data_IF_148448329881
#
_entry.id   IF_148448329881
#
_cell.length_a   1.000
_cell.length_b   1.000
_cell.length_c   1.000
_cell.angle_alpha   90.00
_cell.angle_beta   90.00
_cell.angle_gamma   90.00
#
_symmetry.space_group_name_H-M   'P 1'
#
loop_
_entity.id
_entity.type
_entity.pdbx_description
1 polymer ?
#
# COMPACT_ATOMS: atom_id res chain seq x y z
N UNK A 1 24.55 -2.63 15.20
CA UNK A 1 25.10 -2.76 16.60
C UNK A 1 24.95 -4.29 16.92
N UNK A 2 23.30 -4.58 17.36
CA UNK A 2 23.16 -5.93 17.71
C UNK A 2 23.49 -7.13 16.70
N UNK A 3 22.84 -6.63 15.37
CA UNK A 3 23.00 -7.81 14.23
C UNK A 3 24.91 -7.84 13.61
N UNK A 4 25.48 -6.76 14.38
CA UNK A 4 27.15 -7.26 14.40
C UNK A 4 27.42 -8.66 15.00
N UNK A 5 26.93 -8.74 16.23
CA UNK A 5 27.35 -9.97 16.87
C UNK A 5 26.65 -11.14 16.89
N UNK A 6 25.73 -11.20 15.58
CA UNK A 6 25.17 -12.52 15.33
C UNK A 6 25.25 -12.97 14.44
N UNK A 7 26.27 -12.22 13.44
CA UNK A 7 26.47 -12.64 12.06
C UNK A 7 27.11 -14.63 12.07
N UNK A 8 27.95 -14.79 12.92
CA UNK A 8 28.68 -15.89 13.00
C UNK A 8 27.91 -17.03 14.17
N UNK A 9 26.92 -16.70 14.83
CA UNK A 9 26.49 -17.49 15.73
C UNK A 9 24.55 -17.81 15.71
N UNK A 10 24.37 -16.65 14.21
CA UNK A 10 23.17 -17.04 13.68
C UNK A 10 22.91 -17.22 12.61
N UNK A 11 23.35 -15.86 11.63
CA UNK A 11 23.26 -15.56 9.99
C UNK A 11 24.16 -16.25 9.28
N UNK A 12 25.42 -17.11 9.97
CA UNK A 12 26.18 -18.14 8.71
C UNK A 12 26.52 -19.26 9.25
N UNK A 13 26.18 -19.57 10.87
CA UNK A 13 25.67 -20.56 11.08
C UNK A 13 25.00 -21.74 10.96
N UNK A 14 25.31 -23.09 10.51
CA UNK A 14 24.57 -24.22 9.89
C UNK A 14 23.28 -24.51 10.71
N UNK A 15 22.47 -24.57 10.18
CA UNK A 15 20.68 -24.55 10.77
C UNK A 15 21.06 -25.64 11.55
N UNK A 16 21.71 -26.76 11.54
CA UNK A 16 21.57 -27.80 13.39
C UNK A 16 22.16 -27.09 14.45
N UNK A 17 22.70 -25.92 13.86
CA UNK A 17 23.42 -24.74 15.35
C UNK A 17 22.22 -24.24 15.89
N UNK A 18 21.55 -23.78 14.64
CA UNK A 18 20.39 -22.42 14.76
C UNK A 18 19.15 -23.29 15.14
N UNK A 19 18.83 -24.03 14.61
CA UNK A 19 17.70 -25.30 15.62
C UNK A 19 17.33 -25.04 17.18
N UNK A 20 18.93 -25.44 17.79
CA UNK A 20 19.35 -25.88 19.04
C UNK A 20 19.41 -24.46 19.10
N UNK A 21 19.71 -23.51 18.90
CA UNK A 21 19.79 -22.13 19.90
C UNK A 21 18.32 -21.77 20.80
N UNK A 22 18.30 -21.38 21.97
CA UNK A 22 17.26 -20.81 22.45
C UNK A 22 17.13 -19.67 22.32
N UNK A 23 15.97 -18.94 21.82
CA UNK A 23 15.59 -17.39 21.89
C UNK A 23 16.09 -16.67 23.08
N UNK A 24 17.31 -15.55 22.41
CA UNK A 24 17.69 -14.31 23.26
C UNK A 24 17.62 -13.20 23.03
N UNK A 25 17.56 -12.86 24.75
CA UNK A 25 17.17 -11.23 24.34
C UNK A 25 18.35 -9.95 24.28
N UNK A 26 18.16 -9.10 23.49
CA UNK A 26 19.39 -8.33 23.72
C UNK A 26 19.09 -6.70 23.71
N UNK A 27 19.39 -6.07 24.08
CA UNK A 27 19.80 -4.81 23.99
C UNK A 27 20.44 -4.18 23.30
N UNK A 28 20.15 -2.73 22.51
CA UNK A 28 20.71 -1.72 21.75
C UNK A 28 21.59 -0.79 22.76
N UNK A 29 22.18 0.05 21.84
CA UNK A 29 22.85 1.58 23.15
C UNK A 29 21.61 2.11 23.41
N UNK A 30 20.29 2.38 22.90
CA UNK A 30 18.94 3.16 23.68
C UNK A 30 18.45 2.82 24.40
N UNK A 31 18.32 1.23 24.45
CA UNK A 31 18.00 -0.01 25.74
C UNK A 31 16.70 -0.12 24.81
N UNK A 32 16.27 -0.49 23.79
CA UNK A 32 15.06 -1.43 23.45
C UNK A 32 15.58 -2.73 23.04
N UNK A 33 14.55 -3.54 23.92
CA UNK A 33 15.13 -4.77 23.69
C UNK A 33 14.94 -5.37 22.30
N UNK A 34 15.49 -6.26 22.04
CA UNK A 34 14.93 -7.08 20.78
C UNK A 34 15.08 -8.72 21.11
N UNK A 35 14.50 -9.27 20.56
CA UNK A 35 14.59 -10.93 20.85
C UNK A 35 14.83 -11.31 19.60
N UNK A 36 16.12 -12.22 19.78
CA UNK A 36 16.82 -13.15 18.56
C UNK A 36 15.81 -14.70 18.78
N UNK A 37 15.50 -15.41 17.83
CA UNK A 37 14.95 -16.57 17.57
C UNK A 37 14.98 -17.15 15.77
N UNK A 38 14.65 -18.20 16.07
CA UNK A 38 14.65 -18.86 14.73
C UNK A 38 13.06 -19.26 14.82
N UNK A 39 12.43 -19.42 13.25
CA UNK A 39 11.82 -20.24 13.11
C UNK A 39 11.70 -20.95 11.99
N UNK A 40 11.15 -22.32 12.01
CA UNK A 40 11.13 -23.37 10.72
C UNK A 40 9.82 -23.08 9.95
N UNK A 41 10.19 -23.41 8.24
CA UNK A 41 9.44 -23.80 7.88
C UNK A 41 9.01 -24.83 7.19
N UNK A 42 8.73 -25.46 6.01
CA UNK A 42 8.94 -26.70 5.05
C UNK A 42 10.27 -26.99 4.71
N UNK A 43 10.68 -26.06 4.04
CA UNK A 43 11.99 -26.26 3.10
C UNK A 43 13.26 -24.93 3.31
N UNK A 44 12.65 -24.06 4.48
CA UNK A 44 13.28 -23.30 4.93
C UNK A 44 13.21 -22.90 6.42
N UNK A 45 14.12 -21.93 6.82
CA UNK A 45 14.10 -21.02 8.12
C UNK A 45 14.26 -19.89 8.47
N UNK A 46 13.58 -19.13 9.16
CA UNK A 46 13.76 -17.71 9.30
C UNK A 46 14.39 -17.29 11.15
N UNK A 47 15.23 -16.47 10.50
CA UNK A 47 15.73 -15.70 11.65
C UNK A 47 15.54 -14.44 12.40
N UNK A 48 14.99 -14.35 13.36
CA UNK A 48 14.15 -13.03 14.00
C UNK A 48 14.69 -12.12 14.38
N UNK A 49 15.49 -10.51 14.55
CA UNK A 49 15.38 -9.61 14.91
C UNK A 49 14.27 -8.84 15.24
N UNK A 50 13.65 -9.24 16.86
CA UNK A 50 12.49 -8.12 16.67
C UNK A 50 12.56 -7.99 17.91
N UNK A 51 11.88 -6.30 17.87
CA UNK A 51 11.78 -5.14 18.91
C UNK A 51 10.88 -6.19 19.72
N UNK A 52 11.29 -5.48 21.15
CA UNK A 52 10.28 -5.56 22.04
C UNK A 52 8.23 -4.63 21.62
N UNK A 53 7.11 -5.13 22.01
CA UNK A 53 6.45 -4.67 21.71
C UNK A 53 5.45 -5.20 23.03
N UNK A 54 4.54 -3.78 23.24
CA UNK A 54 3.08 -4.15 24.01
C UNK A 54 1.84 -4.75 23.46
N UNK A 55 1.30 -5.07 24.09
CA UNK A 55 0.05 -5.64 22.94
C UNK A 55 -0.96 -5.43 23.91
N UNK A 56 -2.27 -5.23 23.92
CA UNK A 56 -3.40 -5.19 24.77
C UNK A 56 -4.30 -6.06 24.38
N UNK A 57 -4.63 -7.01 25.78
CA UNK A 57 -5.32 -8.00 25.18
C UNK A 57 -6.78 -8.00 25.84
N UNK A 58 -7.94 -7.94 25.33
CA UNK A 58 -9.37 -8.01 26.22
C UNK A 58 -9.46 -9.47 26.51
N UNK A 59 -9.43 -10.01 27.81
CA UNK A 59 -9.46 -10.75 28.48
C UNK A 59 -11.35 -11.50 29.31
N UNK A 60 -11.51 -12.43 28.63
CA UNK A 60 -13.20 -11.97 29.40
C UNK A 60 -12.92 -13.23 30.30
N UNK A 61 -13.65 -12.70 31.58
CA UNK A 61 -13.57 -13.98 32.37
C UNK A 61 -15.21 -13.97 32.88
N UNK A 62 -15.49 -15.17 33.97
CA UNK A 62 -17.02 -15.01 34.31
C UNK A 62 -17.60 -14.00 35.46
N UNK A 63 -16.57 -13.31 35.53
CA UNK A 63 -16.94 -11.90 36.59
C UNK A 63 -16.71 -10.78 35.37
N UNK A 64 -16.49 -10.61 33.88
CA UNK A 64 -16.74 -9.36 33.22
C UNK A 64 -15.43 -9.65 31.88
N UNK A 65 -15.25 -8.38 31.40
CA UNK A 65 -14.24 -8.13 30.82
C UNK A 65 -12.83 -7.42 30.87
N UNK A 66 -11.88 -7.57 31.02
CA UNK A 66 -10.76 -6.36 31.55
C UNK A 66 -9.84 -6.54 30.53
N UNK A 67 -8.45 -5.75 30.35
CA UNK A 67 -7.76 -5.55 29.24
C UNK A 67 -6.11 -5.88 30.36
N UNK A 68 -5.24 -6.66 29.47
CA UNK A 68 -4.36 -7.04 30.06
C UNK A 68 -2.81 -6.77 29.46
N UNK A 69 -1.73 -6.14 29.59
CA UNK A 69 -0.84 -6.22 28.64
C UNK A 69 -0.16 -6.93 28.52
N UNK A 70 0.12 -7.07 27.38
CA UNK A 70 1.29 -8.59 26.97
C UNK A 70 2.50 -7.99 26.54
N UNK A 71 3.62 -8.61 26.58
CA UNK A 71 4.78 -8.22 25.86
C UNK A 71 5.18 -9.13 25.01
N UNK A 72 5.71 -8.67 23.88
CA UNK A 72 5.25 -9.83 22.28
C UNK A 72 6.95 -8.74 21.71
N UNK A 73 6.98 -9.78 21.25
CA UNK A 73 8.55 -9.69 19.74
C UNK A 73 8.04 -10.20 18.57
N UNK A 74 6.94 -9.14 18.17
CA UNK A 74 6.34 -9.32 16.70
C UNK A 74 7.65 -9.57 15.94
N UNK A 75 7.70 -11.00 14.66
CA UNK A 75 9.28 -10.88 13.43
C UNK A 75 8.37 -9.64 12.38
N UNK A 76 7.55 -9.17 12.46
CA UNK A 76 7.34 -7.74 11.49
C UNK A 76 6.87 -6.78 12.09
N UNK A 77 6.68 -6.30 12.91
CA UNK A 77 6.62 -5.17 13.82
C UNK A 77 7.96 -4.08 13.24
N UNK A 78 7.04 -3.08 13.11
CA UNK A 78 8.32 -1.71 12.88
C UNK A 78 9.75 -2.13 13.65
N UNK A 79 10.41 -2.23 12.77
CA UNK A 79 12.00 -2.22 13.74
C UNK A 79 12.37 -3.61 13.70
N UNK A 80 11.68 -4.42 13.08
CA UNK A 80 12.08 -5.81 13.02
C UNK A 80 12.64 -5.85 11.55
N UNK A 81 13.79 -7.31 11.52
CA UNK A 81 14.67 -7.68 10.71
C UNK A 81 14.23 -9.32 10.56
N UNK A 82 14.62 -9.52 9.39
CA UNK A 82 14.35 -11.15 8.93
C UNK A 82 15.33 -11.50 8.10
N UNK A 83 15.61 -12.75 8.21
CA UNK A 83 16.48 -13.46 7.70
C UNK A 83 16.19 -14.83 7.54
N UNK A 84 15.79 -15.14 6.02
CA UNK A 84 15.56 -16.24 5.53
C UNK A 84 16.27 -16.98 4.74
N UNK A 85 17.16 -18.62 5.13
CA UNK A 85 17.76 -18.92 4.66
C UNK A 85 17.10 -20.55 4.61
N UNK A 86 17.74 -21.42 3.81
CA UNK A 86 16.94 -22.46 3.02
C UNK A 86 17.37 -23.64 3.63
N UNK A 87 16.70 -24.73 4.34
CA UNK A 87 17.39 -25.68 5.02
C UNK A 87 18.41 -26.75 4.49
N UNK A 88 18.68 -27.08 3.15
CA UNK A 88 19.19 -28.10 2.65
C UNK A 88 21.11 -27.93 2.42
N UNK A 89 20.86 -26.43 1.99
CA UNK A 89 22.67 -25.81 1.59
C UNK A 89 22.71 -24.46 2.67
N UNK A 90 21.78 -24.27 3.39
CA UNK A 90 22.15 -23.10 4.14
C UNK A 90 22.14 -21.53 3.46
N UNK A 91 21.85 -21.86 2.30
CA UNK A 91 21.86 -20.42 1.75
C UNK A 91 21.32 -19.37 2.04
N UNK A 92 21.42 -17.61 1.84
CA UNK A 92 20.56 -16.85 2.13
C UNK A 92 19.32 -16.99 1.19
N UNK A 93 18.35 -16.62 1.38
CA UNK A 93 17.09 -16.56 0.27
C UNK A 93 16.71 -15.23 0.21
N UNK A 94 16.01 -14.36 1.01
CA UNK A 94 15.86 -12.79 1.33
C UNK A 94 16.36 -12.66 3.01
N UNK A 95 16.41 -11.12 2.90
CA UNK A 95 16.19 -10.52 4.09
C UNK A 95 15.18 -9.54 4.18
N UNK A 96 14.03 -9.18 5.63
CA UNK A 96 13.39 -8.42 5.19
C UNK A 96 13.53 -7.32 6.17
N UNK A 97 13.52 -5.73 6.36
CA UNK A 97 13.35 -4.85 7.06
C UNK A 97 11.91 -4.41 7.26
N UNK A 98 11.04 -4.32 8.48
CA UNK A 98 10.26 -3.75 8.50
C UNK A 98 10.28 -2.60 9.28
N UNK A 99 10.08 -1.05 8.59
CA UNK A 99 9.93 0.09 9.25
C UNK A 99 8.64 0.48 9.40
N UNK A 100 7.48 -0.02 8.44
CA UNK A 100 6.44 0.99 8.88
C UNK A 100 5.18 -0.10 9.85
N UNK A 101 4.26 0.79 10.48
CA UNK A 101 3.51 -0.01 11.82
C UNK A 101 2.45 -1.21 11.15
N UNK A 102 2.45 -1.25 9.62
CA UNK A 102 1.85 -2.40 8.96
C UNK A 102 2.79 -2.97 8.53
N UNK A 103 2.53 -4.52 8.94
CA UNK A 103 3.39 -5.79 8.29
C UNK A 103 3.75 -6.31 7.17
N UNK A 104 2.57 -5.13 6.27
CA UNK A 104 2.35 -5.34 4.79
C UNK A 104 3.14 -4.42 3.50
N UNK A 105 4.35 -3.59 4.71
CA UNK A 105 4.80 -2.69 4.33
C UNK A 105 6.25 -3.05 5.01
N UNK A 106 7.25 -3.27 3.97
CA UNK A 106 8.45 -4.03 3.94
C UNK A 106 9.14 -3.56 3.01
N UNK A 107 10.94 -3.45 2.85
CA UNK A 107 11.66 -3.65 2.05
C UNK A 107 12.64 -4.98 1.96
N UNK A 108 12.62 -5.45 0.86
CA UNK A 108 13.17 -7.02 0.93
C UNK A 108 14.30 -6.58 0.02
N UNK A 109 15.32 -7.66 0.46
CA UNK A 109 16.79 -8.13 -0.29
C UNK A 109 16.33 -9.57 -1.12
N UNK A 110 17.35 -10.10 -1.97
CA UNK A 110 17.55 -11.06 -2.56
C UNK A 110 18.64 -11.75 -2.91
N UNK A 111 19.68 -12.41 -2.77
CA UNK A 111 20.88 -12.30 -3.87
C UNK A 111 20.67 -12.33 -4.81
N UNK A 112 21.48 -11.98 -5.56
CA UNK A 112 22.17 -12.40 -7.34
C UNK A 112 23.15 -12.15 -7.91
N UNK A 113 23.85 -13.12 -7.80
CA UNK A 113 25.34 -13.23 -8.35
C UNK A 113 26.58 -12.59 -6.97
N UNK A 114 26.72 -11.52 -7.12
CA UNK A 114 28.02 -11.17 -6.35
C UNK A 114 27.13 -9.56 -5.79
N UNK A 115 25.82 -9.65 -6.19
CA UNK A 115 25.26 -7.94 -5.28
C UNK A 115 24.02 -8.39 -4.97
N UNK A 116 22.93 -7.72 -4.53
CA UNK A 116 21.30 -7.99 -3.88
C UNK A 116 20.97 -7.37 -5.40
N UNK A 117 19.57 -7.52 -5.03
CA UNK A 117 18.16 -7.20 -6.03
C UNK A 117 17.03 -6.67 -4.50
N UNK A 118 16.67 -5.60 -4.74
CA UNK A 118 15.94 -4.86 -3.71
C UNK A 118 14.29 -4.86 -4.41
N UNK A 119 13.30 -5.08 -3.37
CA UNK A 119 11.68 -4.66 -3.80
C UNK A 119 11.47 -4.21 -2.66
N UNK A 120 10.45 -3.24 -2.92
CA UNK A 120 9.66 -2.77 -2.35
C UNK A 120 8.14 -2.93 -2.35
N UNK A 121 7.63 -3.62 -0.59
CA UNK A 121 6.43 -3.98 -0.92
C UNK A 121 5.67 -2.55 0.21
N UNK A 122 4.25 -2.96 -0.91
CA UNK A 122 3.61 -1.68 0.22
C UNK A 122 2.22 -2.37 0.25
N UNK A 123 1.80 -2.64 1.01
CA UNK A 123 0.12 -3.75 1.08
C UNK A 123 -0.16 -4.48 0.11
N UNK A 124 0.91 -5.47 -0.07
CA UNK A 124 1.42 -6.62 -0.62
C UNK A 124 1.31 -6.56 -2.06
N UNK A 125 1.47 -5.03 -2.71
CA UNK A 125 1.65 -5.49 -3.66
C UNK A 125 3.00 -4.34 -3.69
N UNK A 126 4.16 -4.84 -4.82
CA UNK A 126 5.45 -4.33 -5.19
C UNK A 126 5.51 -2.89 -5.87
N UNK A 127 6.08 -1.97 -5.10
CA UNK A 127 5.75 -0.74 -5.43
C UNK A 127 6.97 -0.58 -6.54
N UNK A 128 8.18 -1.29 -5.88
CA UNK A 128 9.68 -1.40 -6.75
C UNK A 128 9.78 -3.05 -6.94
N UNK A 129 10.20 -3.50 -7.87
CA UNK A 129 10.66 -4.79 -8.09
C UNK A 129 11.87 -5.15 -9.09
N UNK A 130 13.02 -6.04 -8.00
CA UNK A 130 13.85 -6.88 -8.67
C UNK A 130 14.83 -5.73 -9.03
N UNK A 131 15.16 -4.28 -8.34
CA UNK A 131 16.11 -3.33 -8.24
C UNK A 131 17.21 -3.86 -8.17
N UNK A 132 18.24 -3.71 -8.78
CA UNK A 132 19.59 -3.29 -8.38
C UNK A 132 20.70 -2.97 -7.29
N UNK A 133 21.09 -3.50 -6.14
CA UNK A 133 21.51 -2.54 -4.90
C UNK A 133 23.06 -2.14 -5.50
N UNK A 134 23.27 -2.71 -6.61
CA UNK A 134 25.35 -2.73 -6.55
C UNK A 134 26.23 -3.12 -5.01
N UNK A 135 25.29 -3.66 -4.27
CA UNK A 135 26.45 -3.81 -3.39
C UNK A 135 25.80 -5.83 -2.73
N UNK A 136 26.96 -5.92 -1.85
CA UNK A 136 26.50 -7.76 -1.51
C UNK A 136 25.64 -7.47 -1.14
N UNK A 137 24.80 -9.19 -1.12
CA UNK A 137 23.76 -9.36 0.00
C UNK A 137 24.18 -9.59 0.98
N UNK A 138 25.90 -9.84 1.77
CA UNK A 138 25.93 -10.02 2.94
C UNK A 138 25.49 -8.55 3.45
N UNK A 139 26.12 -7.49 3.18
CA UNK A 139 26.20 -5.88 3.81
C UNK A 139 24.79 -5.87 3.97
N UNK A 140 23.60 -6.23 4.06
CA UNK A 140 22.09 -6.32 4.81
C UNK A 140 21.76 -6.80 5.95
N UNK A 141 23.34 -8.01 6.20
CA UNK A 141 22.92 -8.36 7.45
C UNK A 141 22.95 -7.43 8.90
N UNK A 142 23.97 -6.33 8.50
CA UNK A 142 24.34 -5.35 9.47
C UNK A 142 23.93 -4.34 9.27
N UNK A 143 23.90 -3.70 8.24
CA UNK A 143 23.77 -2.54 7.67
C UNK A 143 22.19 -1.91 8.63
N UNK A 144 22.29 -0.69 9.27
CA UNK A 144 21.49 0.11 9.71
C UNK A 144 20.58 0.36 8.34
N UNK A 145 19.20 0.75 9.29
CA UNK A 145 18.28 1.16 8.15
C UNK A 145 18.43 2.16 7.31
N UNK A 146 19.08 3.21 8.16
CA UNK A 146 19.32 4.55 7.06
C UNK A 146 20.78 4.07 6.14
N UNK A 147 21.26 3.60 6.55
CA UNK A 147 22.20 2.96 5.10
C UNK A 147 21.25 2.13 4.14
N UNK A 148 20.56 1.39 4.66
CA UNK A 148 19.22 0.76 3.38
C UNK A 148 18.86 1.86 2.60
N UNK A 149 18.46 2.87 3.28
CA UNK A 149 17.56 4.04 2.37
C UNK A 149 18.74 4.71 1.57
N UNK A 150 19.97 4.73 1.99
CA UNK A 150 21.01 5.58 1.46
C UNK A 150 21.52 5.10 0.32
N UNK A 151 21.65 3.94 -0.12
CA UNK A 151 21.83 2.73 -0.64
C UNK A 151 20.97 2.88 -1.94
N UNK A 152 19.73 2.93 -1.52
CA UNK A 152 18.40 2.48 -2.77
C UNK A 152 17.91 4.18 -2.74
N UNK A 153 18.35 5.14 -2.11
CA UNK A 153 17.73 6.22 -2.69
C UNK A 153 17.17 6.38 -3.82
N UNK A 154 18.04 6.46 -4.83
CA UNK A 154 17.73 6.77 -6.11
C UNK A 154 16.85 6.31 -6.77
N UNK A 155 16.50 4.72 -6.38
CA UNK A 155 16.12 3.67 -7.42
C UNK A 155 14.49 3.09 -6.57
N UNK A 156 14.65 3.77 -5.05
CA UNK A 156 13.57 3.05 -4.69
C UNK A 156 12.62 4.28 -4.36
N UNK A 157 11.12 4.28 -4.83
CA UNK A 157 10.58 5.65 -4.86
C UNK A 157 9.92 5.42 -3.15
N UNK A 158 10.96 5.93 -1.96
CA UNK A 158 10.75 6.05 -0.32
C UNK A 158 9.37 7.14 -0.39
N UNK A 159 9.12 7.66 -1.51
CA UNK A 159 7.75 8.64 -1.02
C UNK A 159 6.68 7.84 -0.66
N UNK A 160 6.68 6.45 -1.43
CA UNK A 160 5.41 6.00 -1.29
C UNK A 160 5.18 5.88 0.32
N UNK A 161 6.65 5.71 0.67
CA UNK A 161 6.43 4.91 2.57
C UNK A 161 6.79 6.10 3.57
N UNK A 162 7.40 7.32 3.16
CA UNK A 162 7.63 8.57 4.02
C UNK A 162 6.46 9.30 3.43
N UNK A 163 5.59 9.28 4.49
CA UNK A 163 4.53 10.28 4.61
C UNK A 163 4.89 11.33 4.67
N UNK A 164 4.86 12.45 3.51
CA UNK A 164 5.15 14.02 3.63
C UNK A 164 3.87 14.50 5.01
N UNK A 165 4.57 15.19 5.90
CA UNK A 165 3.50 15.40 6.80
C UNK A 165 2.66 16.13 6.45
N UNK A 166 2.54 17.09 5.43
CA UNK A 166 2.24 17.97 4.63
C UNK A 166 0.63 17.12 3.64
N UNK A 167 1.48 16.11 2.80
CA UNK A 167 0.41 15.67 2.40
C UNK A 167 -0.54 14.52 2.61
N UNK A 168 -0.27 14.22 4.20
CA UNK A 168 -1.11 13.47 5.48
C UNK A 168 -1.95 14.87 5.87
N UNK A 169 -1.63 15.53 6.38
CA UNK A 169 -2.46 16.62 6.51
C UNK A 169 -3.43 17.35 5.38
N UNK A 170 -3.02 17.58 4.34
CA UNK A 170 -4.09 17.67 3.19
C UNK A 170 -5.19 16.30 3.05
N UNK A 171 -4.31 15.43 3.12
CA UNK A 171 -5.13 14.20 2.62
C UNK A 171 -6.57 14.08 4.10
N UNK A 172 -6.41 14.14 5.26
CA UNK A 172 -7.10 14.34 6.40
C UNK A 172 -8.08 15.73 5.86
N UNK A 173 -7.73 16.39 5.92
CA UNK A 173 -8.50 17.94 5.68
C UNK A 173 -9.74 17.39 4.29
N UNK A 174 -8.76 16.64 3.45
CA UNK A 174 -10.31 15.64 2.58
C UNK A 174 -10.90 15.21 2.54
N UNK A 175 -10.62 14.24 3.60
CA UNK A 175 -11.42 13.43 4.14
C UNK A 175 -12.31 14.00 5.14
N UNK A 176 -11.84 14.64 6.24
CA UNK A 176 -12.86 15.65 6.75
C UNK A 176 -13.71 16.39 6.34
N UNK A 177 -13.84 16.94 4.96
CA UNK A 177 -14.45 17.94 3.54
C UNK A 177 -15.41 16.65 3.06
N UNK A 178 -14.96 15.28 2.82
CA UNK A 178 -15.94 14.26 2.53
C UNK A 178 -16.71 14.08 3.03
N UNK A 179 -16.52 13.64 4.28
CA UNK A 179 -16.99 12.93 5.72
C UNK A 179 -18.12 13.94 5.93
N UNK A 180 -18.45 15.20 6.32
CA UNK A 180 -18.74 16.32 6.57
C UNK A 180 -20.06 16.21 5.50
N UNK A 181 -19.50 16.05 4.13
CA UNK A 181 -20.56 16.69 3.09
C UNK A 181 -21.67 15.51 2.99
N UNK A 182 -20.95 13.95 3.59
CA UNK A 182 -21.89 12.51 3.07
C UNK A 182 -23.20 12.74 3.54
N UNK A 183 -24.05 13.34 4.56
CA UNK A 183 -25.29 13.47 4.90
C UNK A 183 -25.82 14.31 4.00
N UNK A 184 -25.45 15.39 3.29
CA UNK A 184 -26.40 15.94 2.00
C UNK A 184 -26.03 15.40 0.60
N UNK A 185 -25.73 13.56 0.82
CA UNK A 185 -25.59 13.15 -0.49
C UNK A 185 -26.44 12.09 -0.50
N UNK A 186 -26.90 11.71 -2.20
CA UNK A 186 -28.10 10.72 -1.62
C UNK A 186 -27.92 10.05 -3.12
N UNK A 187 -27.94 9.06 -2.83
CA UNK A 187 -27.21 7.88 -4.13
C UNK A 187 -28.82 7.92 -5.09
N UNK A 188 -28.29 8.05 -6.64
CA UNK A 188 -29.04 7.74 -7.41
C UNK A 188 -28.32 6.92 -8.80
N UNK A 189 -28.84 5.62 -9.25
CA UNK A 189 -28.17 5.29 -10.21
C UNK A 189 -27.88 6.35 -11.00
N UNK A 190 -26.97 6.17 -11.80
CA UNK A 190 -26.36 6.65 -14.14
C UNK A 190 -26.27 8.03 -13.38
N UNK A 191 -26.31 8.79 -11.98
CA UNK A 191 -26.29 10.40 -11.80
C UNK A 191 -25.38 10.94 -11.51
N UNK A 192 -25.12 12.05 -12.09
CA UNK A 192 -23.66 12.99 -11.95
C UNK A 192 -23.67 14.25 -11.80
N UNK A 193 -22.86 15.31 -11.76
CA UNK A 193 -22.95 16.87 -12.20
C UNK A 193 -22.06 16.50 -13.14
N UNK A 194 -22.06 17.26 -14.08
CA UNK A 194 -21.54 17.56 -15.68
C UNK A 194 -20.10 18.68 -15.39
N UNK A 195 -19.32 19.47 -16.44
CA UNK A 195 -18.57 20.02 -16.37
C UNK A 195 -19.10 21.95 -16.40
N UNK A 196 -20.49 21.82 -16.16
CA UNK A 196 -21.12 23.14 -15.70
C UNK A 196 -21.71 23.05 -14.42
N UNK A 197 -21.90 21.96 -14.05
CA UNK A 197 -22.19 21.67 -12.73
C UNK A 197 -24.09 21.28 -13.00
N UNK A 198 -24.49 21.15 -14.17
CA UNK A 198 -25.89 20.14 -14.16
C UNK A 198 -25.71 18.79 -14.07
N UNK A 199 -26.90 18.43 -13.01
CA UNK A 199 -27.61 17.14 -12.51
C UNK A 199 -27.56 16.57 -14.06
N UNK A 200 -26.71 15.55 -14.63
CA UNK A 200 -27.01 14.81 -15.84
C UNK A 200 -26.79 13.24 -15.63
N UNK A 201 -27.07 12.38 -16.35
CA UNK A 201 -26.75 11.12 -16.56
C UNK A 201 -25.66 10.56 -16.78
N UNK A 202 -25.31 9.71 -16.35
CA UNK A 202 -23.68 9.22 -17.01
C UNK A 202 -23.86 8.71 -18.18
N UNK A 203 -24.91 7.86 -18.47
CA UNK A 203 -24.78 7.22 -20.15
C UNK A 203 -24.82 8.29 -20.64
N UNK A 204 -25.66 8.77 -20.56
CA UNK A 204 -26.00 10.07 -22.42
C UNK A 204 -25.76 11.18 -22.05
N UNK A 205 -25.54 11.77 -20.82
CA UNK A 205 -25.37 13.48 -20.48
C UNK A 205 -26.70 13.90 -20.32
N UNK A 206 -27.85 13.61 -21.00
CA UNK A 206 -29.02 13.89 -20.50
C UNK A 206 -29.19 14.85 -19.31
N UNK A 207 -30.37 15.98 -19.05
CA UNK A 207 -30.63 15.87 -17.91
C UNK A 207 -30.94 14.71 -17.11
N UNK A 208 -30.60 14.83 -15.74
CA UNK A 208 -31.06 13.79 -14.52
C UNK A 208 -32.35 14.26 -14.07
N UNK A 209 -33.80 13.84 -13.62
CA UNK A 209 -34.82 13.97 -13.54
C UNK A 209 -34.33 13.56 -11.94
N UNK A 210 -35.10 14.91 -11.09
CA UNK A 210 -34.52 15.14 -9.74
C UNK A 210 -36.09 15.18 -8.81
N UNK A 211 -37.09 15.04 -9.74
CA UNK A 211 -38.45 15.06 -9.15
C UNK A 211 -38.26 14.05 -7.49
N UNK A 212 -37.79 13.09 -7.55
CA UNK A 212 -37.90 12.45 -6.46
C UNK A 212 -36.98 12.13 -5.40
N UNK A 213 -36.32 13.22 -5.46
CA UNK A 213 -34.98 13.38 -4.61
C UNK A 213 -35.06 15.08 -3.82
N UNK A 214 -34.63 14.70 -2.33
CA UNK A 214 -34.93 15.96 -1.52
C UNK A 214 -34.27 17.23 -2.32
N UNK A 215 -34.56 18.22 -2.25
CA UNK A 215 -34.40 19.78 -2.38
C UNK A 215 -32.71 19.75 -2.02
N UNK A 216 -32.01 20.36 -2.09
CA UNK A 216 -30.86 20.60 -1.37
C UNK A 216 -29.47 19.89 -1.19
N UNK A 217 -30.11 18.53 -1.98
CA UNK A 217 -29.07 17.42 -1.47
C UNK A 217 -28.33 17.48 -2.67
N UNK A 218 -26.66 16.91 -2.85
CA UNK A 218 -26.05 16.06 -3.70
C UNK A 218 -27.23 14.70 -4.51
N UNK A 219 -27.01 14.87 -5.86
CA UNK A 219 -27.65 13.22 -6.10
C UNK A 219 -26.66 12.57 -7.28
N UNK A 220 -25.75 11.42 -6.72
CA UNK A 220 -24.61 11.04 -6.68
C UNK A 220 -25.09 9.41 -7.14
N UNK A 221 -24.19 8.27 -8.21
CA UNK A 221 -24.18 7.62 -8.45
C UNK A 221 -22.73 7.06 -7.98
N UNK A 222 -22.33 6.07 -7.82
CA UNK A 222 -21.03 5.21 -6.95
C UNK A 222 -20.18 6.31 -8.50
N UNK A 223 -20.13 6.32 -9.64
CA UNK A 223 -19.09 6.59 -11.02
C UNK A 223 -19.09 8.00 -10.18
N UNK A 224 -20.45 8.60 -10.30
CA UNK A 224 -20.52 10.35 -9.93
C UNK A 224 -19.91 10.78 -9.00
N UNK A 225 -19.72 10.49 -7.51
CA UNK A 225 -19.67 10.51 -6.27
C UNK A 225 -17.86 10.39 -6.66
N UNK A 226 -17.19 9.60 -7.48
CA UNK A 226 -15.62 9.38 -7.72
C UNK A 226 -15.60 10.41 -8.13
N UNK A 227 -16.28 11.35 -9.46
CA UNK A 227 -16.29 12.24 -10.09
C UNK A 227 -16.03 13.87 -9.36
N UNK A 228 -16.88 13.51 -8.07
CA UNK A 228 -17.46 14.58 -7.62
C UNK A 228 -16.27 14.79 -7.07
N UNK A 229 -15.31 13.84 -6.13
CA UNK A 229 -14.24 14.15 -5.56
C UNK A 229 -13.12 14.76 -6.18
N UNK A 230 -12.90 14.09 -7.79
CA UNK A 230 -12.25 14.53 -8.24
C UNK A 230 -11.99 16.19 -9.05
N UNK A 231 -13.41 16.26 -9.66
CA UNK A 231 -13.65 17.60 -9.58
C UNK A 231 -13.15 18.80 -8.27
N UNK A 232 -13.31 17.82 -6.68
CA UNK A 232 -13.09 19.25 -5.69
C UNK A 232 -11.50 19.63 -5.81
N UNK A 233 -10.65 18.05 -6.26
CA UNK A 233 -8.83 18.17 -6.52
C UNK A 233 -8.60 19.22 -7.51
N UNK A 234 -9.55 19.09 -9.05
CA UNK A 234 -9.37 19.70 -9.91
C UNK A 234 -9.67 21.70 -10.36
N UNK A 235 -10.98 21.68 -9.39
CA UNK A 235 -11.37 23.22 -9.27
C UNK A 235 -10.25 23.91 -9.02
N UNK A 236 -10.11 23.95 -7.85
CA UNK A 236 -9.26 25.25 -7.45
C UNK A 236 -7.69 25.22 -8.37
N UNK A 237 -7.21 24.60 -9.34
CA UNK A 237 -6.41 24.64 -10.12
C UNK A 237 -6.76 25.41 -11.28
N UNK A 238 -8.23 24.89 -12.22
CA UNK A 238 -8.61 25.41 -13.22
C UNK A 238 -9.78 26.34 -13.32
N UNK A 239 -10.33 26.42 -12.45
CA UNK A 239 -11.78 26.97 -12.24
C UNK A 239 -12.77 26.44 -12.76
N UNK A 240 -12.68 24.77 -12.91
CA UNK A 240 -13.80 24.38 -14.06
C UNK A 240 -13.75 22.73 -13.14
N UNK A 241 -14.94 21.94 -13.60
CA UNK A 241 -15.27 20.85 -13.16
C UNK A 241 -14.75 20.04 -14.72
N UNK A 242 -14.31 18.61 -14.15
CA UNK A 242 -13.99 17.49 -15.19
C UNK A 242 -15.39 17.32 -16.14
N UNK A 243 -14.87 17.74 -17.40
CA UNK A 243 -15.64 17.19 -18.32
C UNK A 243 -16.45 15.69 -18.82
N UNK A 244 -17.68 15.05 -18.82
CA UNK A 244 -18.19 14.30 -18.95
C UNK A 244 -17.45 12.96 -20.50
N UNK A 245 -17.67 14.08 -21.55
CA UNK A 245 -17.09 13.22 -22.56
C UNK A 245 -15.85 12.61 -22.75
N UNK A 246 -14.51 13.67 -22.29
CA UNK A 246 -13.29 12.02 -21.75
C UNK A 246 -13.04 10.89 -21.19
N UNK A 247 -14.01 11.19 -19.91
CA UNK A 247 -14.45 10.00 -19.11
C UNK A 247 -15.32 8.52 -19.54
N UNK A 248 -15.68 9.04 -20.84
CA UNK A 248 -16.81 8.01 -21.48
C UNK A 248 -16.02 7.31 -22.40
N UNK A 249 -14.44 7.45 -22.93
CA UNK A 249 -14.23 7.04 -23.49
C UNK A 249 -13.19 5.51 -23.60
N UNK A 250 -13.30 4.77 -24.29
CA UNK A 250 -13.02 3.58 -23.61
C UNK A 250 -11.45 3.16 -23.82
N UNK A 251 -10.77 2.89 -22.83
CA UNK A 251 -9.26 2.65 -22.50
C UNK A 251 -8.82 1.17 -23.37
N UNK A 252 -9.25 0.64 -23.27
CA UNK A 252 -8.88 -1.05 -23.52
C UNK A 252 -10.34 -1.52 -24.86
N UNK A 253 -9.49 -1.77 -25.99
CA UNK A 253 -10.37 -2.33 -27.01
C UNK A 253 -10.15 -3.97 -26.47
N UNK A 254 -11.69 -4.46 -25.86
CA UNK A 254 -11.58 -5.96 -25.59
C UNK A 254 -12.22 -6.87 -26.62
N UNK A 255 -11.85 -7.76 -27.15
CA UNK A 255 -12.72 -8.97 -27.88
C UNK A 255 -13.18 -9.77 -27.30
N UNK A 256 -14.18 -9.47 -27.23
CA UNK A 256 -14.92 -11.00 -26.30
C UNK A 256 -15.17 -11.86 -27.00
N UNK A 257 -15.48 -12.77 -26.94
CA UNK A 257 -16.35 -13.91 -27.93
C UNK A 257 -17.15 -14.72 -26.61
N UNK A 258 -18.27 -15.04 -27.32
CA UNK A 258 -19.03 -15.62 -26.60
C UNK A 258 -20.04 -15.55 -25.89
N UNK A 259 -20.25 -15.88 -24.52
CA UNK A 259 -21.31 -15.65 -23.51
C UNK A 259 -21.11 -14.25 -22.67
N UNK A 260 -19.64 -14.01 -22.45
CA UNK A 260 -19.06 -13.20 -22.27
C UNK A 260 -19.21 -11.64 -23.53
N UNK A 261 -18.88 -11.80 -24.46
CA UNK A 261 -19.35 -10.89 -25.65
C UNK A 261 -20.52 -10.62 -25.38
N UNK A 262 -21.99 -11.23 -24.99
CA UNK A 262 -23.33 -11.02 -25.39
C UNK A 262 -23.40 -10.13 -24.25
N UNK A 263 -23.26 -10.20 -22.71
CA UNK A 263 -22.88 -9.27 -21.94
C UNK A 263 -22.40 -8.35 -21.72
N UNK A 264 -20.95 -7.99 -22.53
CA UNK A 264 -20.66 -6.76 -22.61
C UNK A 264 -21.45 -5.72 -23.67
N UNK A 265 -22.39 -6.47 -24.67
CA UNK A 265 -23.16 -5.74 -25.45
C UNK A 265 -24.80 -5.30 -24.88
N UNK A 266 -25.03 -6.10 -24.33
CA UNK A 266 -26.15 -5.34 -22.97
C UNK A 266 -25.29 -4.64 -21.85
N UNK A 267 -24.53 -4.39 -21.25
CA UNK A 267 -23.89 -4.41 -20.16
C UNK A 267 -22.56 -3.56 -20.48
N UNK A 268 -22.44 -2.50 -20.38
CA UNK A 268 -20.48 -1.68 -20.21
C UNK A 268 -19.85 -2.37 -18.83
N UNK A 269 -19.37 -3.93 -18.98
CA UNK A 269 -18.61 -4.46 -18.14
C UNK A 269 -17.32 -3.68 -17.62
N UNK A 270 -16.81 -2.93 -18.86
CA UNK A 270 -15.63 -2.10 -18.04
C UNK A 270 -15.96 -0.36 -18.29
N UNK A 271 -17.32 -0.04 -17.98
CA UNK A 271 -17.41 1.34 -17.80
C UNK A 271 -16.56 1.82 -16.36
N UNK A 272 -16.64 1.36 -15.54
CA UNK A 272 -16.23 1.91 -14.23
C UNK A 272 -14.59 1.95 -14.39
N UNK A 273 -14.06 1.06 -15.11
CA UNK A 273 -12.45 0.97 -15.55
C UNK A 273 -12.10 1.75 -15.93
N UNK A 274 -13.16 2.01 -17.60
CA UNK A 274 -12.03 3.34 -17.98
C UNK A 274 -12.59 4.74 -17.70
N UNK A 275 -14.14 4.25 -17.14
CA UNK A 275 -13.99 5.72 -16.05
C UNK A 275 -12.74 6.05 -15.04
N UNK A 276 -12.52 4.86 -14.27
CA UNK A 276 -11.52 5.67 -13.21
C UNK A 276 -10.52 6.00 -14.06
N UNK A 277 -9.72 5.40 -15.00
CA UNK A 277 -8.32 5.60 -15.36
C UNK A 277 -8.81 6.42 -16.74
N UNK A 278 -9.37 7.33 -16.86
CA UNK A 278 -9.65 8.71 -17.73
C UNK A 278 -10.03 9.59 -16.31
N UNK A 279 -10.27 9.44 -15.87
CA UNK A 279 -10.47 10.41 -14.64
C UNK A 279 -8.78 10.52 -13.75
N UNK A 280 -8.54 9.77 -13.47
CA UNK A 280 -6.77 9.54 -12.59
C UNK A 280 -5.95 10.20 -13.91
N UNK A 281 -6.05 10.00 -15.46
CA UNK A 281 -5.51 10.54 -16.42
C UNK A 281 -5.45 12.04 -16.59
N UNK A 282 -7.16 12.50 -16.05
CA UNK A 282 -7.55 13.35 -16.27
C UNK A 282 -6.70 14.32 -15.05
N UNK A 283 -6.90 14.06 -14.07
CA UNK A 283 -6.23 14.70 -12.91
C UNK A 283 -5.30 14.58 -12.79
N UNK A 284 -4.60 13.64 -13.02
CA UNK A 284 -2.70 14.11 -13.39
C UNK A 284 -1.92 15.11 -14.28
N UNK A 285 -3.16 15.17 -15.61
CA UNK A 285 -2.59 15.87 -15.90
C UNK A 285 -3.11 17.71 -15.71
N UNK A 286 -3.99 17.92 -15.14
CA UNK A 286 -3.88 18.91 -14.21
C UNK A 286 -2.56 19.47 -13.86
N UNK A 287 -2.66 18.68 -12.78
CA UNK A 287 -1.42 18.76 -11.80
C UNK A 287 -0.19 18.66 -12.52
N UNK A 288 0.23 18.02 -13.41
CA UNK A 288 1.70 18.06 -14.25
C UNK A 288 2.00 19.32 -15.55
N UNK A 289 0.59 20.08 -15.67
CA UNK A 289 0.52 20.65 -16.77
C UNK A 289 0.53 19.83 -18.35
N UNK A 290 0.74 18.36 -18.02
CA UNK A 290 1.07 17.78 -19.46
C UNK A 290 -0.21 16.61 -19.48
N UNK A 291 -0.53 16.42 -20.90
CA UNK A 291 -1.28 16.02 -21.14
C UNK A 291 -1.16 14.27 -21.19
N UNK A 292 -1.62 13.54 -20.22
CA UNK A 292 -1.52 11.96 -19.80
C UNK A 292 -2.68 10.99 -20.31
N UNK A 293 -2.23 10.20 -20.95
CA UNK A 293 -3.67 10.17 -22.08
C UNK A 293 -3.20 8.44 -20.94
N UNK A 294 -4.36 7.33 -20.61
CA UNK A 294 -4.17 6.37 -20.41
C UNK A 294 -3.07 5.20 -21.03
N UNK A 295 -3.01 4.73 -22.08
CA UNK A 295 -2.36 4.11 -22.84
C UNK A 295 -0.75 4.64 -23.00
N UNK A 296 -0.39 6.29 -22.46
CA UNK A 296 0.86 6.45 -22.75
C UNK A 296 1.75 6.37 -20.85
#
# INVERSE_FOLDING_TARGET
>A
EIRDGLVETWFEAPFSAVRTSVPEVRRNSTGTEFQIRAEESDDDFSIFVAPRTTISVEVTSDTGSYTEQHTVYPGDASGSWMLVRNKRNGKPLRIRFYFAKNSEVYIQFSPHGKTALCDLVVFGAYAAKGVPTGVPFSSFYTAPFEDVVRITADTIPWNFVRPDTDMYHSIKQMAAVIDGALPDIVYADNAMYDGDGNLVRISDGKPFDRSDFPEGKYILSSAGFVKWIADGLVMPLTGGRIRRAPLAVKTVEIKETGYQGVLSQVYDLYFSLNWIRNLASAVISVYTGKKYMFNE
#
